data_IF_045412852147
#
_entry.id   IF_045412852147
#
_cell.length_a   1.000
_cell.length_b   1.000
_cell.length_c   1.000
_cell.angle_alpha   90.00
_cell.angle_beta   90.00
_cell.angle_gamma   90.00
#
_symmetry.space_group_name_H-M   'P 1'
#
loop_
_entity.id
_entity.type
_entity.pdbx_description
1 polymer ?
#
# COMPACT_ATOMS: atom_id res chain seq x y z
N UNK A 1 -22.06 -13.56 -0.55
CA UNK A 1 -23.51 -13.75 -0.08
C UNK A 1 -24.46 -12.28 -0.10
N UNK A 2 -25.69 -12.22 -0.71
CA UNK A 2 -26.84 -11.37 -0.90
C UNK A 2 -26.73 -10.54 0.87
N UNK A 3 -27.41 -11.97 1.78
CA UNK A 3 -27.79 -11.24 2.80
C UNK A 3 -26.40 -11.36 4.07
N UNK A 4 -25.60 -12.28 3.97
CA UNK A 4 -24.81 -12.58 4.91
C UNK A 4 -23.56 -12.62 4.24
N UNK A 5 -22.31 -11.98 4.11
CA UNK A 5 -21.32 -12.62 3.84
C UNK A 5 -19.62 -11.64 3.99
N UNK A 6 -18.52 -11.80 4.07
CA UNK A 6 -17.50 -10.86 4.16
C UNK A 6 -17.07 -10.91 2.71
N UNK A 7 -16.74 -9.52 2.46
CA UNK A 7 -16.04 -9.13 0.78
C UNK A 7 -14.38 -10.40 0.88
N UNK A 8 -14.13 -10.56 -0.43
CA UNK A 8 -12.95 -11.41 -0.65
C UNK A 8 -11.94 -10.29 -0.22
N UNK A 9 -10.77 -10.73 0.07
CA UNK A 9 -9.35 -9.82 0.31
C UNK A 9 -8.82 -9.53 -1.20
N UNK A 10 -8.25 -8.41 -1.63
CA UNK A 10 -7.66 -8.10 -2.96
C UNK A 10 -5.77 -8.79 -2.51
N UNK A 11 -5.88 -9.44 -3.83
CA UNK A 11 -5.06 -9.85 -4.12
C UNK A 11 -3.37 -8.91 -4.27
N UNK A 12 -2.22 -9.36 -3.62
CA UNK A 12 -1.03 -8.67 -3.75
C UNK A 12 -0.28 -8.27 -5.03
N UNK A 13 -0.12 -7.05 -4.85
CA UNK A 13 0.78 -6.39 -5.80
C UNK A 13 2.30 -7.89 -5.80
N UNK A 14 2.27 -7.96 -7.49
CA UNK A 14 3.85 -8.98 -7.73
C UNK A 14 5.78 -7.89 -7.32
N UNK A 15 6.22 -8.93 -7.08
CA UNK A 15 7.71 -8.01 -7.00
C UNK A 15 7.94 -7.90 -8.30
N UNK A 16 8.84 -7.26 -8.55
CA UNK A 16 9.82 -6.95 -9.66
C UNK A 16 11.35 -6.54 -9.53
N UNK A 17 12.35 -7.37 -9.52
CA UNK A 17 14.01 -7.18 -9.80
C UNK A 17 14.43 -7.28 -10.89
N UNK A 18 14.75 -5.90 -11.35
CA UNK A 18 15.90 -5.95 -12.09
C UNK A 18 17.22 -5.88 -11.51
N UNK A 19 17.76 -7.28 -12.01
CA UNK A 19 19.28 -7.15 -11.35
C UNK A 19 20.36 -6.57 -13.06
N UNK A 20 20.36 -6.11 -13.80
CA UNK A 20 20.89 -5.82 -14.82
C UNK A 20 22.35 -4.68 -14.72
N UNK A 21 23.46 -5.49 -14.38
CA UNK A 21 24.47 -4.78 -14.00
C UNK A 21 24.85 -3.69 -15.70
N UNK A 22 24.12 -3.70 -16.14
CA UNK A 22 23.78 -2.29 -17.39
C UNK A 22 23.56 -1.04 -16.42
N UNK A 23 24.77 -0.22 -16.21
CA UNK A 23 24.74 0.96 -15.60
C UNK A 23 23.98 2.30 -15.74
N UNK A 24 23.35 2.07 -17.28
CA UNK A 24 22.49 3.19 -17.91
C UNK A 24 20.92 3.03 -17.97
N UNK A 25 20.09 1.81 -17.50
CA UNK A 25 18.87 1.80 -17.57
C UNK A 25 17.76 0.69 -17.19
N UNK A 26 18.69 0.38 -15.68
CA UNK A 26 17.83 -0.79 -14.97
C UNK A 26 15.88 0.33 -14.46
N UNK A 27 14.98 0.16 -14.76
CA UNK A 27 13.83 0.32 -14.58
C UNK A 27 12.54 -0.96 -13.71
N UNK A 28 12.67 -1.15 -12.47
CA UNK A 28 11.50 -2.38 -12.01
C UNK A 28 10.14 -1.48 -11.30
N UNK A 29 9.66 -1.94 -12.01
CA UNK A 29 7.78 -1.93 -11.19
C UNK A 29 6.95 -2.80 -10.42
N UNK A 30 6.77 -2.62 -9.98
CA UNK A 30 5.98 -3.54 -8.76
C UNK A 30 4.78 -3.80 -9.79
N UNK A 31 3.97 -4.97 -9.43
CA UNK A 31 2.61 -5.09 -9.88
C UNK A 31 2.00 -4.63 -8.68
N UNK A 32 0.53 -4.55 -9.46
CA UNK A 32 -0.85 -3.74 -8.60
C UNK A 32 -1.30 -4.91 -7.91
N UNK A 33 -1.69 -4.28 -7.00
CA UNK A 33 -2.88 -4.57 -5.69
C UNK A 33 -4.13 -4.55 -6.06
N UNK A 34 -5.11 -5.53 -5.30
CA UNK A 34 -6.07 -5.47 -5.52
C UNK A 34 -6.78 -4.95 -4.63
N UNK A 35 -8.28 -4.86 -4.95
CA UNK A 35 -9.02 -4.50 -3.79
C UNK A 35 -9.87 -4.80 -2.99
N UNK A 36 -10.08 -4.64 -1.59
CA UNK A 36 -11.43 -5.70 -1.06
C UNK A 36 -12.25 -5.54 -1.36
N UNK A 37 -13.35 -6.70 -1.88
CA UNK A 37 -14.80 -7.07 -1.98
C UNK A 37 -15.60 -6.06 -0.73
N UNK A 38 -17.06 -6.12 -1.45
CA UNK A 38 -17.78 -6.03 -0.38
C UNK A 38 -18.40 -6.79 0.42
N UNK A 39 -18.84 -6.56 0.67
CA UNK A 39 -20.18 -7.71 1.97
C UNK A 39 -21.51 -7.27 1.25
N UNK A 40 -22.45 -7.99 2.18
CA UNK A 40 -23.66 -7.82 1.82
C UNK A 40 -24.66 -7.03 2.77
N UNK A 41 -25.65 -7.37 2.98
CA UNK A 41 -26.55 -6.64 3.60
C UNK A 41 -25.80 -6.47 5.78
N UNK A 42 -25.37 -7.83 5.55
CA UNK A 42 -24.26 -8.04 6.81
C UNK A 42 -23.27 -8.72 6.73
N UNK A 43 -22.29 -8.12 7.31
CA UNK A 43 -20.93 -8.78 7.18
C UNK A 43 -19.57 -7.51 6.82
N UNK A 44 -18.14 -8.14 7.13
CA UNK A 44 -16.86 -7.30 6.78
C UNK A 44 -16.53 -6.87 5.29
N UNK A 45 -16.28 -5.92 5.03
CA UNK A 45 -15.42 -5.72 4.07
C UNK A 45 -13.88 -6.81 3.63
N UNK A 46 -13.80 -6.96 2.47
CA UNK A 46 -12.54 -7.55 2.35
C UNK A 46 -11.33 -6.78 2.74
N UNK A 47 -10.29 -7.01 3.38
CA UNK A 47 -8.86 -6.30 2.86
C UNK A 47 -8.65 -5.52 1.99
N UNK A 48 -7.43 -4.68 1.53
CA UNK A 48 -7.23 -3.98 -0.01
C UNK A 48 -5.90 -5.14 0.20
N UNK A 49 -5.51 -5.57 -0.75
CA UNK A 49 -3.91 -6.15 -1.13
C UNK A 49 -2.68 -5.05 -0.59
N UNK A 50 -1.38 -6.13 -0.44
CA UNK A 50 -0.55 -4.92 0.00
C UNK A 50 0.36 -4.44 -1.56
N UNK A 51 0.93 -3.04 -1.73
CA UNK A 51 1.40 -3.46 -2.61
C UNK A 51 2.90 -4.59 -3.21
N UNK A 52 3.29 -4.22 -4.42
CA UNK A 52 4.85 -5.08 -4.32
C UNK A 52 5.84 -4.75 -3.91
N UNK A 53 6.90 -5.19 -3.84
CA UNK A 53 8.18 -4.90 -3.99
C UNK A 53 8.56 -4.77 -5.37
N UNK A 54 9.46 -3.21 -5.42
CA UNK A 54 10.53 -3.02 -6.44
C UNK A 54 12.12 -2.59 -6.30
N UNK A 55 12.56 -3.62 -7.33
CA UNK A 55 14.29 -3.06 -6.99
C UNK A 55 15.02 -3.10 -7.98
N UNK A 56 15.58 -1.83 -8.64
CA UNK A 56 16.18 -1.45 -9.70
C UNK A 56 17.33 -0.57 -9.50
N UNK A 57 18.35 -0.59 -10.31
CA UNK A 57 19.87 0.16 -9.87
C UNK A 57 19.68 1.84 -10.57
N UNK A 58 18.78 2.28 -11.39
CA UNK A 58 18.54 3.50 -11.87
C UNK A 58 16.71 4.32 -10.83
N UNK A 59 16.07 3.16 -11.49
CA UNK A 59 14.90 3.87 -11.11
C UNK A 59 13.94 2.11 -10.68
N UNK A 60 13.11 2.84 -9.54
CA UNK A 60 12.20 1.74 -8.78
C UNK A 60 10.99 2.25 -8.32
N UNK A 61 9.88 1.93 -9.21
CA UNK A 61 8.77 2.47 -8.29
C UNK A 61 7.89 1.53 -7.69
N UNK A 62 7.28 1.41 -7.04
CA UNK A 62 6.39 0.45 -6.20
C UNK A 62 4.78 1.40 -6.40
N UNK A 63 3.49 0.63 -6.30
CA UNK A 63 2.74 0.97 -6.39
C UNK A 63 1.95 0.85 -4.96
N UNK A 64 0.76 1.28 -4.25
CA UNK A 64 -0.13 1.58 -3.11
C UNK A 64 -0.26 0.28 -2.83
N UNK A 65 -0.65 0.71 -1.88
CA UNK A 65 -1.42 -0.81 -1.21
C UNK A 65 -3.02 -0.22 -1.64
N UNK A 66 -3.64 -1.71 -1.12
CA UNK A 66 -5.33 -1.61 -1.90
C UNK A 66 -6.20 -1.20 -0.93
N UNK A 67 -7.31 -0.23 -1.36
CA UNK A 67 -8.37 -0.01 -0.75
C UNK A 67 -9.27 -1.24 -0.16
N UNK A 68 -9.42 -1.40 0.99
CA UNK A 68 -10.41 -1.96 1.53
C UNK A 68 -11.89 -2.12 1.63
N UNK A 69 -12.62 -3.18 1.24
CA UNK A 69 -13.85 -3.31 0.75
C UNK A 69 -14.78 -2.65 1.56
N UNK A 70 -16.01 -2.52 1.35
CA UNK A 70 -17.07 -1.92 1.89
C UNK A 70 -17.71 -3.08 3.26
N UNK A 71 -18.46 -2.95 4.51
CA UNK A 71 -18.73 -3.82 5.15
C UNK A 71 -20.25 -4.12 5.04
N UNK A 72 -20.84 -4.59 5.14
CA UNK A 72 -22.81 -4.59 5.49
C UNK A 72 -23.35 -4.10 5.23
N UNK A 73 -24.23 -3.34 4.55
CA UNK A 73 -25.30 -2.08 4.09
C UNK A 73 -25.63 -1.85 5.21
N UNK A 74 -26.62 -2.54 6.36
CA UNK A 74 -27.29 -2.51 7.47
C UNK A 74 -25.94 -2.62 8.88
N UNK A 75 -25.01 -3.39 8.90
CA UNK A 75 -24.85 -3.63 9.93
C UNK A 75 -23.11 -4.77 9.23
N UNK A 76 -21.84 -3.95 9.47
CA UNK A 76 -20.83 -4.80 9.19
C UNK A 76 -19.25 -3.43 9.60
N UNK A 77 -18.53 -4.05 9.56
CA UNK A 77 -17.44 -3.09 9.80
C UNK A 77 -16.63 -3.42 8.18
N UNK A 78 -15.98 -1.76 7.28
CA UNK A 78 -15.59 -2.09 6.46
C UNK A 78 -13.70 -2.40 6.46
N UNK A 79 -13.31 -3.10 5.46
CA UNK A 79 -11.95 -3.81 5.49
C UNK A 79 -10.83 -3.04 5.50
N UNK A 80 -9.86 -3.27 6.27
CA UNK A 80 -8.51 -2.45 6.28
C UNK A 80 -7.59 -2.19 4.64
N UNK A 81 -6.95 -1.35 4.51
CA UNK A 81 -6.40 -0.62 3.50
C UNK A 81 -5.09 -1.58 3.43
N UNK A 82 -4.65 -1.94 2.37
CA UNK A 82 -3.14 -2.77 2.28
C UNK A 82 -2.36 -1.79 2.44
N UNK A 83 -1.10 -2.21 3.11
CA UNK A 83 0.04 -1.54 2.45
C UNK A 83 0.88 -1.08 1.53
N UNK A 84 1.50 0.12 1.51
CA UNK A 84 2.18 0.09 0.48
C UNK A 84 3.24 -0.51 -0.06
N UNK A 85 3.82 -0.80 -1.88
CA UNK A 85 5.30 -1.07 -1.42
C UNK A 85 6.42 -0.90 -1.15
N UNK A 86 7.25 -1.25 -1.00
CA UNK A 86 8.48 -0.74 -1.00
C UNK A 86 9.60 -0.96 -2.36
N UNK A 87 10.27 0.14 -2.38
CA UNK A 87 11.09 0.87 -3.52
C UNK A 87 12.42 0.54 -3.03
N UNK A 88 13.46 0.00 -4.12
CA UNK A 88 14.57 0.16 -3.59
C UNK A 88 15.55 0.34 -4.59
N UNK A 89 16.54 0.76 -4.60
CA UNK A 89 17.77 1.64 -5.62
C UNK A 89 19.16 1.36 -4.84
N UNK A 90 19.94 1.31 -5.88
CA UNK A 90 21.81 1.32 -5.57
C UNK A 90 22.19 2.73 -5.81
N UNK A 91 21.46 3.20 -6.82
CA UNK A 91 21.98 4.51 -7.40
C UNK A 91 23.02 4.53 -8.70
N UNK A 92 23.29 5.30 -9.29
CA UNK A 92 24.01 5.62 -10.48
C UNK A 92 25.38 6.41 -9.51
N UNK A 93 26.65 5.49 -10.01
CA UNK A 93 27.56 6.52 -9.44
C UNK A 93 28.16 7.15 -10.44
N UNK A 94 27.40 8.41 -11.06
CA UNK A 94 27.55 9.37 -11.36
C UNK A 94 27.03 10.78 -10.97
N UNK A 95 26.58 10.49 -9.90
CA UNK A 95 25.95 11.65 -8.73
C UNK A 95 24.69 12.02 -9.78
N UNK A 96 23.40 11.41 -10.35
CA UNK A 96 22.67 11.67 -10.72
C UNK A 96 21.58 11.39 -9.71
N UNK A 97 21.22 12.22 -9.38
CA UNK A 97 19.93 12.07 -8.00
C UNK A 97 18.96 11.70 -7.98
N UNK A 98 17.96 10.58 -7.80
CA UNK A 98 17.30 9.79 -8.29
C UNK A 98 15.70 9.94 -7.09
N UNK A 99 15.29 10.56 -7.16
CA UNK A 99 14.12 10.70 -6.33
C UNK A 99 13.31 9.20 -5.82
N UNK A 100 13.12 8.62 -4.96
CA UNK A 100 12.50 7.24 -4.79
C UNK A 100 11.15 7.42 -4.07
N UNK A 101 9.88 6.89 -3.82
CA UNK A 101 9.07 7.10 -3.32
C UNK A 101 8.14 5.41 -2.97
N UNK A 102 8.14 5.00 -1.52
CA UNK A 102 7.71 4.33 -1.36
C UNK A 102 5.93 4.10 -1.66
N UNK A 103 5.39 3.31 -2.27
CA UNK A 103 3.73 3.15 -2.27
C UNK A 103 3.07 3.99 -1.32
N UNK A 104 2.26 4.34 -1.53
CA UNK A 104 1.25 4.57 -0.96
C UNK A 104 0.56 3.82 0.30
N UNK A 105 -0.14 3.92 1.31
CA UNK A 105 -1.06 3.29 1.95
C UNK A 105 -2.19 3.24 1.83
N UNK A 106 -2.86 2.08 1.13
CA UNK A 106 -4.44 2.11 0.80
C UNK A 106 -5.49 2.30 2.04
N UNK A 107 -6.54 2.91 1.36
CA UNK A 107 -7.87 3.54 2.57
C UNK A 107 -8.25 2.50 2.94
N UNK A 108 -9.03 2.26 4.20
CA UNK A 108 -10.12 1.90 4.43
C UNK A 108 -11.43 1.94 4.12
N UNK A 109 -11.88 0.61 3.92
CA UNK A 109 -13.14 0.59 3.49
C UNK A 109 -14.36 1.17 4.56
N UNK A 110 -15.65 1.34 4.24
CA UNK A 110 -16.37 1.82 4.96
C UNK A 110 -17.96 1.12 5.45
N UNK A 111 -17.92 1.08 6.70
CA UNK A 111 -19.09 0.71 7.30
C UNK A 111 -20.52 0.81 6.56
N UNK A 112 -21.87 0.32 6.94
CA UNK A 112 -22.91 0.51 6.56
C UNK A 112 -23.76 1.62 7.42
N UNK A 113 -24.91 1.44 7.61
CA UNK A 113 -25.76 1.77 8.45
C UNK A 113 -25.66 1.93 9.66
N UNK A 114 -24.82 1.00 10.15
CA UNK A 114 -24.00 0.24 11.68
C UNK A 114 -22.35 -0.35 11.28
N UNK A 115 -21.64 -0.20 12.11
CA UNK A 115 -20.39 -0.37 12.61
C UNK A 115 -19.08 0.12 12.30
N UNK A 116 -18.05 -0.37 12.28
CA UNK A 116 -16.83 0.78 11.91
C UNK A 116 -16.46 0.80 10.63
N UNK A 117 -16.12 1.76 10.33
CA UNK A 117 -14.87 1.48 9.22
C UNK A 117 -13.17 0.88 9.73
N UNK A 118 -13.17 0.72 8.14
CA UNK A 118 -11.75 -0.49 8.37
C UNK A 118 -10.88 0.63 8.59
N UNK A 119 -9.74 0.47 9.13
CA UNK A 119 -8.33 0.88 9.09
C UNK A 119 -7.46 1.38 7.66
N UNK A 120 -6.85 2.34 7.52
CA UNK A 120 -5.93 2.71 6.59
C UNK A 120 -5.02 2.04 6.40
N UNK A 121 -4.16 1.72 5.28
CA UNK A 121 -2.44 0.81 5.38
C UNK A 121 -1.55 1.55 5.50
N UNK A 122 -0.79 1.36 6.15
CA UNK A 122 0.91 1.89 6.18
C UNK A 122 1.38 1.76 4.90
N UNK A 123 1.91 3.07 4.78
CA UNK A 123 2.97 3.88 3.44
C UNK A 123 4.30 3.01 3.34
N UNK A 124 4.68 2.49 2.21
CA UNK A 124 5.50 1.81 1.84
C UNK A 124 7.03 2.73 2.21
N UNK A 125 8.25 1.66 2.20
CA UNK A 125 8.99 2.10 2.41
C UNK A 125 9.80 2.10 1.10
N UNK A 126 11.14 3.75 1.52
CA UNK A 126 12.07 3.49 0.61
C UNK A 126 13.70 3.35 1.07
N UNK A 127 14.29 2.66 0.01
CA UNK A 127 15.77 2.48 0.32
C UNK A 127 16.36 2.98 -1.00
N UNK A 128 17.67 3.51 -0.28
CA UNK A 128 18.46 4.21 -1.56
C UNK A 128 19.99 3.86 -1.01
N UNK A 129 21.08 3.96 -1.96
CA UNK A 129 22.03 4.26 -1.32
C UNK A 129 22.91 5.38 -1.58
N UNK A 130 22.82 5.87 -2.79
CA UNK A 130 22.56 6.79 -3.44
C UNK A 130 21.74 8.06 -4.03
N UNK A 131 21.37 9.41 -3.12
CA UNK A 131 20.14 10.31 -3.55
C UNK A 131 19.36 10.42 -2.60
N UNK A 132 18.15 10.71 -3.18
CA UNK A 132 17.02 10.86 -2.23
C UNK A 132 16.13 10.26 -2.56
N UNK A 133 15.49 9.84 -1.26
CA UNK A 133 14.19 9.31 -0.66
C UNK A 133 13.06 9.50 0.16
N UNK A 134 11.66 8.84 -0.27
CA UNK A 134 10.34 9.41 0.64
C UNK A 134 9.59 8.13 0.98
N UNK A 135 9.47 8.18 1.68
CA UNK A 135 8.13 7.39 2.30
C UNK A 135 7.49 7.45 1.87
N UNK A 136 6.64 6.50 1.23
CA UNK A 136 5.35 6.46 1.40
C UNK A 136 4.18 6.86 2.07
N UNK A 137 3.07 8.09 1.82
CA UNK A 137 2.38 8.49 2.38
C UNK A 137 1.37 7.30 2.96
N UNK A 138 0.11 7.46 4.10
CA UNK A 138 -0.05 6.37 5.06
C UNK A 138 -1.65 6.52 4.45
N UNK A 139 -2.23 5.39 4.22
CA UNK A 139 -3.74 5.61 4.23
C UNK A 139 -4.56 6.27 4.91
N UNK A 140 -5.87 6.49 4.11
CA UNK A 140 -7.14 7.05 5.41
C UNK A 140 -8.00 6.12 5.53
N UNK A 141 -8.29 6.31 7.16
CA UNK A 141 -9.59 5.43 7.82
C UNK A 141 -10.59 5.47 6.79
N UNK A 142 -11.52 4.36 7.23
CA UNK A 142 -12.57 4.16 6.61
C UNK A 142 -13.58 4.95 7.38
N UNK A 143 -14.86 5.50 6.94
CA UNK A 143 -16.07 5.80 7.41
C UNK A 143 -17.09 4.96 8.41
N UNK A 144 -17.11 5.49 9.78
CA UNK A 144 -17.94 4.36 10.56
C UNK A 144 -19.51 4.51 10.12
N UNK A 145 -20.03 3.65 10.91
CA UNK A 145 -22.13 3.70 10.33
C UNK A 145 -22.48 4.98 10.29
N UNK A 146 -23.38 5.20 9.75
CA UNK A 146 -24.08 6.73 9.84
C UNK A 146 -25.10 6.55 11.25
N UNK A 147 -25.56 5.62 11.29
CA UNK A 147 -26.06 5.74 12.70
C UNK A 147 -25.72 5.52 13.80
N UNK A 148 -24.42 4.44 13.89
CA UNK A 148 -23.88 4.16 14.93
C UNK A 148 -22.41 3.41 14.59
N UNK A 149 -21.06 3.48 14.76
CA UNK A 149 -20.55 3.59 15.08
C UNK A 149 -18.90 4.27 14.54
N UNK A 150 -17.69 4.08 14.89
CA UNK A 150 -16.34 4.98 14.75
C UNK A 150 -15.68 4.65 13.16
N UNK A 151 -15.27 5.74 12.80
CA UNK A 151 -14.14 5.75 11.87
C UNK A 151 -12.86 4.80 12.21
N UNK A 152 -12.48 4.16 11.14
CA UNK A 152 -10.74 3.43 10.88
C UNK A 152 -10.05 4.71 11.56
N UNK A 153 -8.80 4.08 11.65
CA UNK A 153 -7.61 5.05 12.36
C UNK A 153 -7.16 4.93 10.59
N UNK A 154 -6.37 6.56 10.28
CA UNK A 154 -5.25 6.47 9.59
C UNK A 154 -4.16 5.81 9.37
N UNK A 155 -3.33 5.37 8.52
CA UNK A 155 -2.16 4.44 8.27
C UNK A 155 -1.17 5.13 8.71
N UNK A 156 0.04 4.68 8.97
CA UNK A 156 1.12 5.36 8.98
C UNK A 156 1.93 5.56 8.02
N UNK A 157 2.73 6.98 8.15
CA UNK A 157 4.02 7.20 6.73
C UNK A 157 5.30 5.97 6.32
N UNK A 158 5.26 5.70 5.81
CA UNK A 158 6.18 4.94 5.36
C UNK A 158 8.09 5.13 5.72
N UNK A 159 8.74 4.25 5.74
CA UNK A 159 9.71 4.58 6.75
C UNK A 159 10.81 5.19 4.52
N UNK A 160 12.50 5.67 5.18
CA UNK A 160 13.16 6.08 4.25
C UNK A 160 14.83 5.30 5.50
N UNK A 161 15.16 4.27 4.33
CA UNK A 161 16.35 3.49 4.69
C UNK A 161 17.71 3.95 3.69
N UNK A 162 18.62 5.47 4.33
CA UNK A 162 20.07 5.61 3.43
C UNK A 162 21.12 4.73 3.70
N UNK A 163 21.25 3.95 3.24
CA UNK A 163 23.08 2.55 3.15
C UNK A 163 23.71 3.53 2.30
N UNK A 164 24.10 4.89 3.27
CA UNK A 164 25.89 5.52 2.86
C UNK A 164 26.66 3.54 3.27
N UNK A 165 26.88 3.29 1.85
CA UNK A 165 28.70 2.41 1.95
C UNK A 165 29.27 3.14 2.30
N UNK A 166 30.38 3.01 3.26
CA UNK A 166 31.67 3.80 3.52
C UNK A 166 32.19 2.18 2.29
N UNK A 167 32.85 2.58 1.34
CA UNK A 167 33.52 2.05 0.38
C UNK A 167 34.99 2.46 0.87
N UNK A 168 35.64 1.22 1.37
CA UNK A 168 37.40 1.44 1.47
C UNK A 168 37.89 1.72 -0.20
#
# INVERSE_FOLDING_TARGET
GLLFGNGGAGGSGGDATSSTNQIYQSTAAAGAWGAGGRAGLFGVGGAGGAGGYAQGYLSATTQGGGRGGDGGLLGGRGGNGGAGGVAASFGASDGTVLEREGGQGGAGGHAGLTGRGGDGGAGGSARVFTGTATGGAGGRGGRGGVLTGDGGDGGDGGGVDTVRGVFP
#
